data_IF_852216230481
#
_entry.id   IF_852216230481
#
_cell.length_a   1.000
_cell.length_b   1.000
_cell.length_c   1.000
_cell.angle_alpha   90.00
_cell.angle_beta   90.00
_cell.angle_gamma   90.00
#
_symmetry.space_group_name_H-M   'P 1'
#
loop_
_entity.id
_entity.type
_entity.pdbx_description
1 polymer ?
#
# COMPACT_ATOMS: atom_id res chain seq x y z
N UNK A 1 10.62 22.10 -25.77
CA UNK A 1 10.33 23.11 -24.32
C UNK A 1 9.65 21.96 -22.97
N UNK A 2 10.67 21.04 -22.53
CA UNK A 2 10.65 20.75 -21.45
C UNK A 2 10.08 20.63 -20.32
N UNK A 3 8.22 20.32 -20.30
CA UNK A 3 7.48 20.65 -19.52
C UNK A 3 8.07 20.15 -17.86
N UNK A 4 8.44 21.12 -17.11
CA UNK A 4 9.07 20.56 -15.73
C UNK A 4 8.18 19.77 -15.74
N UNK A 5 8.93 18.23 -15.28
CA UNK A 5 8.46 17.03 -14.09
C UNK A 5 7.56 17.34 -12.72
N UNK A 6 6.79 18.22 -12.58
CA UNK A 6 6.33 18.30 -11.47
C UNK A 6 5.91 17.40 -10.79
N UNK A 7 6.67 16.67 -9.56
CA UNK A 7 6.13 15.96 -8.80
C UNK A 7 4.91 16.50 -7.84
N UNK A 8 3.31 16.06 -7.83
CA UNK A 8 2.33 16.42 -7.08
C UNK A 8 1.91 15.19 -6.45
N UNK A 9 1.87 15.59 -4.88
CA UNK A 9 1.14 14.93 -4.34
C UNK A 9 -0.43 15.11 -3.82
N UNK A 10 -1.41 14.70 -4.02
CA UNK A 10 -2.40 14.71 -3.87
C UNK A 10 -3.01 14.52 -2.39
N UNK A 11 -2.91 15.43 -1.77
CA UNK A 11 -3.36 15.33 0.05
C UNK A 11 -4.47 15.80 0.45
N UNK A 12 -5.22 15.12 1.60
CA UNK A 12 -6.18 15.75 2.06
C UNK A 12 -5.86 17.36 2.38
N UNK A 13 -6.83 17.77 2.48
CA UNK A 13 -7.18 19.39 2.65
C UNK A 13 -6.71 19.78 3.96
N UNK A 14 -7.06 18.79 5.22
CA UNK A 14 -6.65 18.89 6.51
C UNK A 14 -5.55 18.72 7.04
N UNK A 15 -4.53 17.70 6.03
CA UNK A 15 -3.34 17.72 6.39
C UNK A 15 -2.67 18.95 6.39
N UNK A 16 -3.06 20.19 5.65
CA UNK A 16 -2.69 21.41 6.07
C UNK A 16 -3.69 22.26 7.02
N UNK A 17 -4.58 21.99 7.63
CA UNK A 17 -5.47 23.20 8.43
C UNK A 17 -4.57 22.62 9.72
N UNK A 18 -4.28 20.97 9.74
CA UNK A 18 -4.27 20.69 11.40
C UNK A 18 -2.85 19.91 11.21
N UNK A 19 -1.76 20.18 10.98
CA UNK A 19 -0.96 18.94 10.53
C UNK A 19 -0.63 18.39 12.10
N UNK A 20 0.11 17.51 12.75
CA UNK A 20 0.63 16.68 13.58
C UNK A 20 2.38 17.42 12.93
N UNK A 21 2.96 17.78 14.43
CA UNK A 21 4.25 17.86 14.46
C UNK A 21 5.46 17.27 13.11
N UNK A 22 5.10 15.91 13.11
CA UNK A 22 5.63 14.85 12.23
C UNK A 22 5.05 15.71 10.91
N UNK A 23 3.75 15.53 10.60
CA UNK A 23 3.59 15.58 9.18
C UNK A 23 3.60 17.36 9.08
N UNK A 24 4.20 17.98 9.71
CA UNK A 24 4.94 19.10 9.13
C UNK A 24 6.10 19.52 8.96
N UNK A 25 6.43 18.25 9.43
CA UNK A 25 8.24 17.92 8.91
C UNK A 25 8.24 17.10 7.88
N UNK A 26 7.09 16.33 7.33
CA UNK A 26 7.70 15.45 6.12
C UNK A 26 6.54 16.50 5.15
N UNK A 27 5.90 17.32 5.23
CA UNK A 27 5.48 18.19 4.61
C UNK A 27 6.52 19.01 3.70
N UNK A 28 7.22 20.18 4.98
CA UNK A 28 8.49 20.86 4.97
C UNK A 28 9.52 19.68 4.05
N UNK A 29 9.90 18.85 4.33
CA UNK A 29 11.03 18.30 3.87
C UNK A 29 10.83 17.17 2.50
N UNK A 30 9.63 17.33 1.96
CA UNK A 30 9.20 16.96 0.69
C UNK A 30 9.12 18.08 -0.37
N UNK A 31 8.57 19.51 0.49
CA UNK A 31 8.52 20.56 -0.46
C UNK A 31 10.21 21.00 -0.87
N UNK A 32 11.41 21.20 0.24
CA UNK A 32 12.72 21.36 -0.25
C UNK A 32 12.89 20.31 -1.61
N UNK A 33 12.42 18.90 -1.94
CA UNK A 33 12.79 18.01 -2.69
C UNK A 33 12.38 18.44 -3.66
N UNK A 34 11.19 19.41 -3.61
CA UNK A 34 10.55 19.77 -5.32
C UNK A 34 8.74 19.71 -5.47
N UNK A 35 8.90 18.91 -4.26
CA UNK A 35 7.55 18.17 -4.39
C UNK A 35 6.11 19.23 -4.39
N UNK A 36 5.35 19.35 -5.06
CA UNK A 36 4.20 20.39 -4.90
C UNK A 36 2.81 19.47 -4.54
N UNK A 37 2.14 20.28 -3.73
CA UNK A 37 1.21 19.19 -2.87
C UNK A 37 -0.58 20.53 -3.75
N UNK A 38 -1.46 19.16 -4.41
CA UNK A 38 -2.79 19.14 -4.22
C UNK A 38 -3.50 19.02 -3.06
N UNK A 39 -4.04 19.76 -2.84
CA UNK A 39 -5.12 19.81 -1.53
C UNK A 39 -6.57 19.22 -2.38
N UNK A 40 -7.02 17.69 -1.89
CA UNK A 40 -8.15 17.38 -2.29
C UNK A 40 -8.56 15.95 -1.68
N UNK A 41 -9.49 15.85 -1.51
CA UNK A 41 -9.76 14.56 -0.71
C UNK A 41 -10.45 13.81 -1.48
N UNK A 42 -10.11 12.51 -2.00
CA UNK A 42 -10.48 11.64 -3.26
C UNK A 42 -11.61 10.42 -2.63
N UNK A 43 -12.17 10.81 -1.73
CA UNK A 43 -13.89 10.43 -0.73
C UNK A 43 -14.44 11.13 -0.96
N UNK A 44 -14.10 12.41 -1.08
CA UNK A 44 -15.60 13.47 -1.49
C UNK A 44 -15.42 13.66 -3.03
N UNK A 45 -14.67 13.76 -3.67
CA UNK A 45 -14.92 13.89 -5.13
C UNK A 45 -15.66 12.65 -5.99
N UNK A 46 -16.35 13.78 -7.01
CA UNK A 46 -17.70 12.82 -7.68
C UNK A 46 -16.55 12.57 -8.90
N UNK A 47 -16.88 11.19 -9.31
CA UNK A 47 -16.36 10.59 -10.58
C UNK A 47 -16.02 11.60 -11.66
N UNK A 48 -16.74 12.58 -12.17
CA UNK A 48 -16.49 13.53 -12.97
C UNK A 48 -15.41 14.10 -12.50
N UNK A 49 -15.47 14.98 -11.17
CA UNK A 49 -14.50 15.47 -10.82
C UNK A 49 -13.27 15.37 -10.68
N UNK A 50 -12.95 13.66 -10.35
CA UNK A 50 -11.69 13.00 -10.33
C UNK A 50 -11.54 12.93 -11.63
N UNK A 51 -12.30 12.50 -12.84
CA UNK A 51 -11.83 13.10 -14.05
C UNK A 51 -10.48 14.25 -14.32
N UNK A 52 -11.33 15.22 -13.97
CA UNK A 52 -11.38 16.53 -14.27
C UNK A 52 -9.69 16.53 -13.91
N UNK A 53 -9.80 16.53 -12.62
CA UNK A 53 -8.66 16.54 -11.76
C UNK A 53 -7.24 15.91 -12.75
N UNK A 54 -7.47 14.31 -12.68
CA UNK A 54 -6.67 13.75 -13.23
C UNK A 54 -6.56 14.00 -14.90
N UNK A 55 -7.04 14.77 -15.54
CA UNK A 55 -7.14 15.04 -17.15
C UNK A 55 -5.34 16.07 -17.17
N UNK A 56 -4.77 16.75 -16.33
CA UNK A 56 -3.37 17.37 -17.15
C UNK A 56 -2.59 16.75 -16.49
N UNK A 57 -2.46 14.84 -16.12
CA UNK A 57 -1.69 14.34 -15.96
C UNK A 57 -1.41 13.34 -16.75
N UNK A 58 -0.15 12.85 -16.31
CA UNK A 58 0.34 11.53 -17.38
C UNK A 58 0.48 10.65 -16.85
N UNK A 59 1.06 10.45 -15.57
CA UNK A 59 1.08 9.64 -14.57
C UNK A 59 0.68 9.51 -13.59
N UNK A 60 -0.52 8.79 -13.04
CA UNK A 60 -1.28 8.76 -11.77
C UNK A 60 -0.59 7.16 -11.03
N UNK A 61 -0.05 7.88 -9.59
CA UNK A 61 0.05 6.57 -8.84
C UNK A 61 -0.39 6.68 -7.28
N UNK A 62 -1.32 5.13 -7.73
CA UNK A 62 -1.93 5.66 -5.95
C UNK A 62 -1.14 4.90 -4.81
N UNK A 63 -1.58 5.27 -3.64
CA UNK A 63 -1.00 4.98 -2.72
C UNK A 63 -1.70 5.17 -1.33
N UNK A 64 -2.86 5.00 -1.23
CA UNK A 64 -4.10 5.00 -0.21
C UNK A 64 -4.59 3.82 0.08
N UNK A 65 -3.66 2.90 0.45
CA UNK A 65 -3.49 1.86 0.97
C UNK A 65 -4.60 1.25 1.43
N UNK A 66 -4.93 0.46 2.17
CA UNK A 66 -6.38 -0.50 2.76
C UNK A 66 -7.17 0.27 3.44
N UNK A 67 -7.02 1.61 3.65
CA UNK A 67 -8.08 2.07 4.98
C UNK A 67 -9.12 2.97 3.81
N UNK A 68 -9.31 2.45 2.70
CA UNK A 68 -10.50 3.02 2.17
C UNK A 68 -12.01 2.50 2.60
N UNK A 69 -12.57 3.55 2.89
CA UNK A 69 -14.37 2.92 3.65
C UNK A 69 -15.39 2.25 2.63
N UNK A 70 -14.66 2.06 1.55
CA UNK A 70 -15.31 1.44 0.74
C UNK A 70 -14.86 0.30 -0.62
N UNK A 71 -15.24 -0.50 -0.88
CA UNK A 71 -15.18 -1.40 -1.70
C UNK A 71 -15.13 -1.06 -2.97
N UNK A 72 -15.49 0.23 -3.15
CA UNK A 72 -15.09 1.10 -4.61
C UNK A 72 -14.77 1.71 -5.15
N UNK A 73 -13.53 2.12 -3.81
CA UNK A 73 -12.88 3.78 -4.17
C UNK A 73 -11.50 3.33 -4.99
N UNK A 74 -11.08 2.44 -5.15
CA UNK A 74 -10.69 1.76 -6.19
C UNK A 74 -11.04 1.71 -7.13
N UNK A 75 -12.10 0.78 -7.88
CA UNK A 75 -12.75 1.28 -8.51
C UNK A 75 -12.99 2.73 -9.65
N UNK A 76 -13.52 3.48 -8.38
CA UNK A 76 -13.57 4.52 -8.90
C UNK A 76 -12.74 5.45 -9.35
N UNK A 77 -11.55 5.50 -8.87
CA UNK A 77 -10.41 5.71 -9.11
C UNK A 77 -9.83 5.29 -10.52
N UNK A 78 -10.05 4.59 -10.94
CA UNK A 78 -9.45 3.51 -12.00
C UNK A 78 -10.32 3.95 -12.99
N UNK A 79 -11.62 4.26 -13.16
CA UNK A 79 -12.40 4.59 -13.46
C UNK A 79 -12.43 6.26 -14.16
N UNK A 80 -12.10 6.39 -13.17
CA UNK A 80 -11.72 8.33 -13.22
C UNK A 80 -10.56 8.34 -14.14
N UNK A 81 -9.23 7.04 -13.90
CA UNK A 81 -8.17 7.63 -14.58
C UNK A 81 -8.23 7.21 -16.23
N UNK A 82 -9.12 6.04 -16.35
CA UNK A 82 -9.75 6.17 -17.59
C UNK A 82 -10.25 6.92 -18.93
N UNK A 83 -11.58 7.67 -17.94
CA UNK A 83 -12.00 8.58 -18.35
C UNK A 83 -11.26 9.37 -18.89
N UNK A 84 -10.02 9.94 -17.98
CA UNK A 84 -9.18 11.03 -18.65
C UNK A 84 -8.23 10.88 -19.40
N UNK A 85 -8.17 10.04 -19.25
CA UNK A 85 -7.30 8.87 -20.89
C UNK A 85 -5.64 9.05 -20.52
N UNK A 86 -5.85 8.87 -19.10
CA UNK A 86 -3.92 9.26 -18.44
C UNK A 86 -3.14 8.08 -18.85
N UNK A 87 -2.50 8.27 -19.44
CA UNK A 87 -1.40 7.32 -20.03
C UNK A 87 -0.59 6.15 -19.71
N UNK A 88 -0.46 6.19 -18.08
CA UNK A 88 0.07 5.66 -17.24
C UNK A 88 -0.85 5.73 -16.09
N UNK A 89 -0.93 4.21 -15.55
CA UNK A 89 -1.43 4.32 -13.90
C UNK A 89 -1.08 3.07 -13.16
N UNK A 90 -0.66 3.34 -12.08
CA UNK A 90 0.12 2.26 -11.20
C UNK A 90 -1.17 2.23 -9.87
N UNK A 91 -1.94 1.43 -10.13
CA UNK A 91 -3.23 1.25 -8.62
C UNK A 91 -2.62 0.85 -7.47
N UNK A 92 -2.88 0.92 -6.54
CA UNK A 92 -2.30 0.38 -5.25
C UNK A 92 -2.02 -1.29 -5.29
N UNK A 93 -0.96 -1.62 -5.67
CA UNK A 93 -0.51 -3.36 -5.66
C UNK A 93 0.79 -3.29 -4.63
N UNK A 94 1.33 -2.49 -3.51
CA UNK A 94 2.34 -2.44 -3.15
C UNK A 94 2.48 -3.66 -1.84
N UNK A 95 2.23 -4.87 -2.27
CA UNK A 95 2.61 -5.57 -1.15
C UNK A 95 1.69 -7.09 -1.08
N UNK A 96 0.98 -7.75 -1.76
CA UNK A 96 0.12 -8.64 -2.59
C UNK A 96 0.37 -9.26 -3.45
N UNK A 97 0.67 -10.34 -3.95
CA UNK A 97 0.34 -10.77 -5.26
C UNK A 97 -1.33 -11.32 -5.93
N UNK A 98 -1.73 -10.37 -6.56
CA UNK A 98 -3.30 -10.48 -6.64
C UNK A 98 -3.96 -11.64 -7.74
N UNK A 99 -2.31 -11.70 -8.55
CA UNK A 99 -2.54 -13.16 -9.33
C UNK A 99 -2.72 -14.40 -8.83
N UNK A 100 -2.08 -14.35 -7.38
CA UNK A 100 -1.74 -15.71 -6.86
C UNK A 100 -3.51 -15.71 -5.45
N UNK A 101 -3.54 -14.80 -4.86
CA UNK A 101 -4.65 -15.30 -3.56
C UNK A 101 -6.12 -15.34 -4.24
N UNK A 102 -6.23 -15.59 -5.21
CA UNK A 102 -7.21 -15.62 -6.46
C UNK A 102 -8.51 -15.17 -5.67
N UNK A 103 -9.85 -15.68 -5.68
CA UNK A 103 -11.09 -15.11 -5.53
C UNK A 103 -11.52 -15.43 -4.61
N UNK A 104 -11.60 -14.96 -3.69
CA UNK A 104 -12.96 -15.49 -2.36
C UNK A 104 -11.75 -15.59 -0.86
N UNK A 105 -10.93 -15.16 -0.64
CA UNK A 105 -9.79 -14.51 0.27
C UNK A 105 -10.04 -13.88 1.49
N UNK A 106 -9.32 -13.61 2.78
CA UNK A 106 -9.82 -13.48 3.66
C UNK A 106 -10.49 -11.94 4.15
N UNK A 107 -9.81 -11.00 2.47
CA UNK A 107 -10.70 -9.77 2.54
C UNK A 107 -11.20 -8.94 0.91
N UNK A 108 -11.91 -8.46 0.64
CA UNK A 108 -12.69 -8.28 -0.92
C UNK A 108 -11.89 -7.50 -1.59
N UNK A 109 -10.30 -6.75 -1.15
CA UNK A 109 -9.29 -6.21 -1.67
C UNK A 109 -8.34 -7.23 -1.84
N UNK A 110 -8.04 -7.95 -2.11
CA UNK A 110 -6.74 -9.66 -2.15
C UNK A 110 -7.75 -10.07 -2.89
N UNK A 111 -8.31 -10.52 -3.51
CA UNK A 111 -8.52 -11.15 -5.04
C UNK A 111 -8.58 -10.24 -5.99
N UNK A 112 -8.26 -9.04 -6.07
CA UNK A 112 -8.00 -7.75 -7.26
C UNK A 112 -6.23 -7.70 -6.80
N UNK A 113 -5.23 -8.29 -6.19
CA UNK A 113 -3.80 -8.04 -5.97
C UNK A 113 -3.19 -9.55 -6.17
N UNK A 114 -3.23 -10.59 -5.62
CA UNK A 114 -3.14 -12.28 -5.48
C UNK A 114 -2.85 -12.23 -6.85
N UNK A 115 -3.04 -11.97 -8.16
CA UNK A 115 -2.58 -11.46 -9.85
C UNK A 115 -1.17 -11.49 -9.47
N UNK A 116 -0.31 -11.50 -8.60
CA UNK A 116 0.64 -10.23 -8.34
C UNK A 116 1.79 -10.59 -7.73
N UNK A 117 1.74 -12.36 -7.43
CA UNK A 117 3.33 -11.94 -6.53
C UNK A 117 3.21 -13.00 -5.50
N UNK A 118 2.98 -14.78 -5.35
CA UNK A 118 3.48 -15.73 -5.21
C UNK A 118 4.94 -16.31 -5.66
N UNK A 119 5.46 -15.53 -5.96
CA UNK A 119 6.63 -15.53 -6.58
C UNK A 119 7.90 -15.32 -5.06
N UNK A 120 7.52 -16.12 -3.70
CA UNK A 120 9.27 -16.59 -3.63
C UNK A 120 9.69 -15.61 -2.03
N UNK A 121 8.96 -16.81 -1.10
CA UNK A 121 10.30 -16.77 -0.77
C UNK A 121 10.26 -16.44 1.10
N UNK A 122 9.95 -16.61 2.01
CA UNK A 122 10.28 -16.65 3.36
C UNK A 122 11.15 -17.56 3.99
N UNK A 123 12.42 -17.40 4.91
CA UNK A 123 12.68 -17.86 5.90
C UNK A 123 12.31 -17.33 7.00
N UNK A 124 12.88 -17.49 9.38
CA UNK A 124 12.52 -18.03 10.45
C UNK A 124 12.84 -17.46 11.67
N UNK A 125 11.92 -17.14 12.75
CA UNK A 125 11.75 -16.44 13.53
C UNK A 125 10.65 -17.19 14.91
N UNK A 126 10.84 -17.47 16.13
CA UNK A 126 10.13 -18.37 17.35
C UNK A 126 8.55 -18.07 17.14
N UNK A 127 7.30 -19.41 16.35
CA UNK A 127 6.48 -19.78 16.29
C UNK A 127 5.57 -20.72 16.77
N UNK A 128 4.24 -20.26 17.14
CA UNK A 128 3.33 -21.04 17.27
C UNK A 128 2.53 -21.26 16.23
N UNK A 129 2.50 -22.44 15.59
CA UNK A 129 2.24 -22.62 14.19
C UNK A 129 0.55 -23.22 13.88
N UNK A 130 -0.10 -22.22 13.86
CA UNK A 130 -1.26 -22.34 13.34
C UNK A 130 -1.73 -22.81 12.25
N UNK A 131 -1.63 -24.04 11.83
CA UNK A 131 -1.91 -24.27 10.57
C UNK A 131 -3.04 -23.99 9.89
N UNK A 132 -3.08 -24.24 8.78
CA UNK A 132 -4.12 -23.44 7.67
C UNK A 132 -5.58 -23.99 8.10
N UNK A 133 -5.38 -25.11 8.22
CA UNK A 133 -6.40 -25.76 8.68
C UNK A 133 -7.22 -25.23 9.61
N UNK A 134 -6.48 -25.19 11.25
CA UNK A 134 -6.92 -24.45 12.09
C UNK A 134 -7.66 -22.98 12.17
N UNK A 135 -6.49 -22.13 11.03
CA UNK A 135 -7.09 -21.07 10.86
C UNK A 135 -8.30 -21.00 9.71
N UNK A 136 -8.58 -21.73 9.10
CA UNK A 136 -9.71 -21.94 8.33
C UNK A 136 -10.99 -22.54 9.13
N UNK A 137 -10.36 -23.35 10.00
CA UNK A 137 -11.98 -23.55 11.23
C UNK A 137 -11.82 -22.71 11.35
N UNK A 138 -11.16 -21.92 12.23
CA UNK A 138 -11.82 -20.48 13.00
C UNK A 138 -12.82 -19.49 12.01
N UNK A 139 -12.02 -19.39 10.57
CA UNK A 139 -13.17 -18.44 9.97
C UNK A 139 -14.70 -18.82 9.84
N UNK A 140 -14.19 -20.87 9.44
CA UNK A 140 -15.49 -21.16 9.11
C UNK A 140 -16.61 -20.51 10.39
N UNK A 141 -16.13 -20.53 11.60
CA UNK A 141 -16.89 -20.12 12.65
C UNK A 141 -16.99 -19.01 12.77
N UNK A 142 -16.64 -17.92 12.36
CA UNK A 142 -16.76 -16.47 12.32
C UNK A 142 -16.51 -16.23 11.08
N UNK A 143 -17.40 -15.95 10.02
CA UNK A 143 -16.65 -15.86 8.84
C UNK A 143 -17.19 -14.37 8.56
N UNK A 144 -17.49 -13.39 9.18
CA UNK A 144 -17.67 -11.69 8.85
C UNK A 144 -15.95 -11.42 9.81
N UNK A 145 -14.94 -12.07 10.59
CA UNK A 145 -14.14 -11.52 11.29
C UNK A 145 -12.93 -11.60 10.18
N UNK A 146 -12.34 -10.09 9.90
CA UNK A 146 -11.71 -9.79 9.19
C UNK A 146 -10.16 -10.26 9.01
N UNK A 147 -9.94 -10.28 10.71
CA UNK A 147 -8.67 -10.22 10.75
C UNK A 147 -8.23 -11.88 10.86
N UNK A 148 -9.33 -12.42 10.67
CA UNK A 148 -9.56 -14.48 10.83
C UNK A 148 -9.21 -14.80 9.18
N UNK A 149 -10.26 -13.63 8.06
CA UNK A 149 -9.63 -13.24 6.97
C UNK A 149 -8.61 -13.40 6.48
N UNK A 150 -7.82 -12.75 7.02
CA UNK A 150 -6.50 -11.99 6.65
C UNK A 150 -5.80 -13.25 7.17
N UNK A 151 -5.62 -13.72 8.11
CA UNK A 151 -4.62 -14.87 8.92
C UNK A 151 -4.97 -16.20 8.03
N UNK A 152 -6.04 -16.25 7.26
CA UNK A 152 -5.66 -17.77 6.06
C UNK A 152 -5.23 -17.01 5.32
N UNK A 153 -5.89 -15.97 4.54
CA UNK A 153 -5.21 -15.44 3.22
C UNK A 153 -3.68 -15.21 3.70
N UNK A 154 -2.98 -14.99 3.97
CA UNK A 154 -1.71 -14.97 4.93
C UNK A 154 -0.99 -16.18 5.06
N UNK A 155 -1.49 -16.92 5.97
CA UNK A 155 -1.61 -18.52 6.10
C UNK A 155 -1.37 -19.39 5.07
N UNK A 156 -2.23 -19.07 3.95
CA UNK A 156 -2.28 -19.86 2.39
C UNK A 156 -0.78 -20.06 1.93
N UNK A 157 -0.43 -18.54 1.84
CA UNK A 157 1.03 -18.62 1.59
C UNK A 157 0.84 -18.37 -0.24
N UNK A 158 -0.48 -17.98 -0.60
CA UNK A 158 -0.59 -18.50 -2.00
C UNK A 158 -0.73 -16.09 -2.18
N UNK A 159 -0.04 -15.83 -3.17
CA UNK A 159 0.16 -14.60 -3.51
C UNK A 159 0.49 -13.43 -2.73
N UNK A 160 1.06 -13.60 -1.87
CA UNK A 160 1.80 -12.63 -0.73
C UNK A 160 2.79 -13.12 -0.49
N UNK A 161 3.69 -13.67 -1.59
CA UNK A 161 5.16 -14.16 -1.21
C UNK A 161 5.35 -14.25 -2.47
N UNK A 162 6.52 -14.03 -3.52
CA UNK A 162 7.83 -13.90 -4.62
C UNK A 162 9.17 -14.32 -4.73
N UNK A 163 9.90 -14.61 -4.99
CA UNK A 163 11.76 -15.18 -5.35
C UNK A 163 12.13 -13.24 -5.68
N UNK A 164 12.98 -13.39 -4.31
CA UNK A 164 13.24 -12.01 -4.35
C UNK A 164 14.16 -11.85 -5.77
N UNK A 165 14.77 -12.45 -5.98
CA UNK A 165 15.74 -11.66 -7.52
C UNK A 165 15.01 -11.67 -8.52
N UNK A 166 13.93 -11.50 -8.48
CA UNK A 166 12.91 -11.21 -9.64
C UNK A 166 11.91 -9.88 -9.11
N UNK A 167 12.54 -9.37 -7.90
CA UNK A 167 11.60 -8.05 -7.73
C UNK A 167 12.65 -7.10 -8.27
N UNK A 168 11.71 -6.23 -8.44
CA UNK A 168 11.76 -4.76 -8.90
C UNK A 168 13.09 -4.34 -8.43
N UNK A 169 13.06 -4.33 -7.07
CA UNK A 169 14.05 -3.67 -6.36
C UNK A 169 15.53 -4.31 -7.06
N UNK A 170 15.91 -5.58 -6.98
CA UNK A 170 16.70 -6.56 -7.41
C UNK A 170 17.57 -5.93 -9.36
N UNK A 171 15.97 -6.04 -9.74
CA UNK A 171 16.36 -5.86 -11.23
C UNK A 171 17.02 -4.38 -11.57
N UNK A 172 16.25 -3.56 -10.46
CA UNK A 172 17.27 -1.98 -10.79
C UNK A 172 18.10 -1.55 -9.95
N UNK A 173 18.84 -2.74 -9.11
CA UNK A 173 19.87 -2.54 -8.38
C UNK A 173 19.56 -1.35 -7.16
N UNK A 174 18.41 -1.57 -6.56
CA UNK A 174 18.14 -0.70 -5.89
C UNK A 174 18.14 -1.56 -4.09
N UNK A 175 19.15 -0.82 -3.57
CA UNK A 175 18.88 -1.02 -2.55
C UNK A 175 18.37 -1.25 -1.28
N UNK A 176 17.89 -2.15 -0.79
CA UNK A 176 16.52 -2.25 -0.06
C UNK A 176 17.01 -2.79 1.53
N UNK A 177 16.79 -2.21 2.75
CA UNK A 177 16.84 -2.73 4.09
C UNK A 177 16.29 -3.92 4.16
N UNK A 178 16.66 -5.01 4.84
CA UNK A 178 16.58 -6.52 5.26
C UNK A 178 16.18 -6.26 6.97
N UNK A 179 15.39 -7.28 7.68
CA UNK A 179 15.06 -6.92 8.57
C UNK A 179 16.36 -6.75 9.74
N UNK A 180 17.06 -7.75 9.02
CA UNK A 180 17.99 -7.50 10.22
C UNK A 180 19.17 -6.35 10.29
N UNK A 181 19.05 -6.20 8.81
CA UNK A 181 19.89 -4.49 8.60
C UNK A 181 19.16 -3.25 9.54
N UNK A 182 18.07 -3.26 9.17
CA UNK A 182 17.15 -2.48 10.32
C UNK A 182 17.44 -2.40 11.41
N UNK A 183 17.16 -3.58 12.25
CA UNK A 183 17.38 -3.69 13.59
C UNK A 183 19.00 -3.22 14.02
N UNK A 184 19.89 -3.65 13.42
CA UNK A 184 20.80 -3.33 13.99
C UNK A 184 21.18 -1.94 13.66
N UNK A 185 20.46 -1.39 12.45
CA UNK A 185 20.61 0.50 12.27
C UNK A 185 19.74 1.11 13.45
N UNK A 186 19.04 -0.24 14.31
CA UNK A 186 18.25 1.27 15.20
C UNK A 186 18.00 0.37 16.57
N UNK A 187 19.49 -0.45 16.82
CA UNK A 187 19.36 -1.37 18.02
C UNK A 187 19.68 -0.59 19.54
N UNK A 188 20.31 0.31 19.01
CA UNK A 188 20.36 1.32 20.50
C UNK A 188 19.24 1.89 20.69
N UNK A 189 18.37 2.76 19.72
CA UNK A 189 17.15 3.08 19.93
C UNK A 189 16.04 2.03 20.27
N UNK A 190 16.08 0.51 19.62
CA UNK A 190 14.86 -0.26 20.26
C UNK A 190 15.75 -0.65 21.69
N UNK A 191 16.21 -0.26 22.25
CA UNK A 191 17.01 -1.00 23.56
C UNK A 191 16.58 0.15 24.52
N UNK A 192 16.57 1.12 23.96
CA UNK A 192 15.93 2.27 24.92
C UNK A 192 14.09 2.41 24.87
N UNK A 193 13.61 1.56 24.12
CA UNK A 193 12.24 1.55 24.17
C UNK A 193 11.76 2.87 23.16
N UNK A 194 12.65 2.96 22.18
CA UNK A 194 12.14 4.74 21.10
C UNK A 194 10.92 3.76 20.64
N UNK A 195 9.69 4.64 20.32
CA UNK A 195 9.34 4.38 19.47
C UNK A 195 9.33 4.55 17.71
N UNK A 196 9.21 3.21 17.41
CA UNK A 196 10.22 3.61 15.71
C UNK A 196 9.20 3.58 14.44
N UNK A 197 7.90 3.37 15.32
CA UNK A 197 6.47 3.68 13.94
C UNK A 197 5.72 4.32 14.84
N UNK A 198 5.13 5.19 14.04
CA UNK A 198 3.76 5.86 14.77
C UNK A 198 2.63 5.34 13.65
N UNK A 199 2.42 4.29 12.96
CA UNK A 199 1.44 3.67 12.53
C UNK A 199 0.24 3.24 13.06
N UNK A 200 0.83 3.00 14.65
CA UNK A 200 -0.05 2.27 15.57
C UNK A 200 -0.31 2.81 16.77
N UNK A 201 -0.39 4.47 16.86
CA UNK A 201 -1.42 5.23 18.03
C UNK A 201 -2.74 5.22 17.27
#
# INVERSE_FOLDING_TARGET
MLIPQAEIILIRPTTFTSPSPLKSHQLTSLSSLGVTFLPADILTLTPKDLTTLFTPYTLIISALGFASPSSALQTKITRAVLAAKVPRYIPWQFGVDYDIIGRGSGQPVWDEQLDALEEKLGVEVGRVLWDVEFLERELRDDPDDNMKRYRVAFAKGRGVSWDKERSFNVEKGLEVVDVEDFVERNMERIRQGEELSEKWK
#
